data_IF_121200693689
#
_entry.id   IF_121200693689
#
_cell.length_a   1.000
_cell.length_b   1.000
_cell.length_c   1.000
_cell.angle_alpha   90.00
_cell.angle_beta   90.00
_cell.angle_gamma   90.00
#
_symmetry.space_group_name_H-M   'P 1'
#
loop_
_entity.id
_entity.type
_entity.pdbx_description
1 polymer ?
#
# COMPACT_ATOMS: atom_id res chain seq x y z
N UNK A 1 15.92 -2.76 29.53
CA UNK A 1 14.82 -2.29 29.55
C UNK A 1 13.55 -3.13 28.09
N UNK A 2 12.86 -3.78 28.11
CA UNK A 2 12.65 -4.17 26.83
C UNK A 2 11.51 -2.79 26.39
N UNK A 3 11.90 -2.22 25.23
CA UNK A 3 10.99 -0.87 24.52
C UNK A 3 9.78 -1.45 24.18
N UNK A 4 8.52 -0.63 24.15
CA UNK A 4 7.39 -0.99 23.77
C UNK A 4 7.64 -0.21 21.86
N UNK A 5 6.73 -0.77 21.01
CA UNK A 5 6.45 -0.37 19.87
C UNK A 5 6.17 1.15 20.12
N UNK A 6 5.11 1.34 20.66
CA UNK A 6 4.12 2.56 21.03
C UNK A 6 5.33 3.75 21.32
N UNK A 7 6.44 3.32 22.33
CA UNK A 7 7.56 4.41 23.08
C UNK A 7 8.59 4.44 21.71
N UNK A 8 8.73 3.72 21.09
CA UNK A 8 9.50 3.94 19.93
C UNK A 8 8.94 5.05 18.58
N UNK A 9 7.56 4.66 18.64
CA UNK A 9 7.04 5.76 17.24
C UNK A 9 6.56 7.30 17.92
N UNK A 10 6.79 7.31 19.23
CA UNK A 10 6.74 8.10 20.30
C UNK A 10 7.71 9.39 20.41
N UNK A 11 8.78 8.81 19.99
CA UNK A 11 9.99 9.33 19.92
C UNK A 11 10.14 10.49 18.20
N UNK A 12 10.79 11.51 18.29
CA UNK A 12 10.60 12.39 17.30
C UNK A 12 11.36 12.30 15.89
N UNK A 13 12.22 11.53 16.52
CA UNK A 13 13.28 10.82 15.75
C UNK A 13 13.43 9.70 14.92
N UNK A 14 12.62 9.02 15.14
CA UNK A 14 12.49 7.63 14.91
C UNK A 14 12.41 7.37 13.64
N UNK A 15 12.13 8.29 12.75
CA UNK A 15 11.77 8.20 11.01
C UNK A 15 13.31 8.56 10.92
N UNK A 16 13.72 9.66 11.21
CA UNK A 16 15.42 10.00 11.13
C UNK A 16 16.34 9.08 11.29
N UNK A 17 16.10 7.77 12.67
CA UNK A 17 16.90 7.11 13.08
C UNK A 17 16.79 5.90 11.92
N UNK A 18 15.81 5.43 11.23
CA UNK A 18 15.92 4.43 10.33
C UNK A 18 16.32 4.79 9.27
N UNK A 19 15.85 6.05 8.73
CA UNK A 19 16.72 6.57 7.60
C UNK A 19 18.57 6.61 7.82
N UNK A 20 19.16 6.92 8.71
CA UNK A 20 20.64 6.58 9.54
C UNK A 20 20.69 4.95 9.41
N UNK A 21 19.70 4.42 9.04
CA UNK A 21 20.28 2.61 9.25
C UNK A 21 20.69 2.35 10.96
N UNK A 22 19.76 2.90 11.25
CA UNK A 22 20.09 2.53 13.23
C UNK A 22 19.70 1.14 13.50
N UNK A 23 20.68 0.08 13.23
CA UNK A 23 21.02 -1.63 13.80
C UNK A 23 20.32 -1.97 14.54
N UNK A 24 20.39 -0.80 15.87
CA UNK A 24 19.13 -1.14 17.27
C UNK A 24 17.80 -1.51 16.97
N UNK A 25 17.70 -0.18 16.12
CA UNK A 25 16.49 0.53 16.16
C UNK A 25 15.72 -1.27 15.11
N UNK A 26 16.52 -1.01 14.07
CA UNK A 26 15.61 -1.89 12.74
C UNK A 26 15.93 -3.31 13.26
N UNK A 27 16.67 -4.03 14.15
CA UNK A 27 16.79 -5.32 14.46
C UNK A 27 15.80 -5.46 15.75
N UNK A 28 14.80 -3.95 16.30
CA UNK A 28 13.64 -4.23 17.33
C UNK A 28 13.02 -4.24 16.11
N UNK A 29 12.21 -3.38 15.11
CA UNK A 29 11.30 -2.83 14.54
C UNK A 29 11.06 -4.45 13.38
N UNK A 30 11.90 -5.18 12.88
CA UNK A 30 12.22 -6.23 12.24
C UNK A 30 11.36 -7.51 13.13
N UNK A 31 11.43 -7.23 14.14
CA UNK A 31 11.08 -8.38 14.64
C UNK A 31 9.50 -9.03 14.06
N UNK A 32 9.20 -10.09 14.19
CA UNK A 32 7.96 -10.87 13.72
C UNK A 32 6.43 -9.76 14.26
N UNK A 33 6.64 -9.78 15.57
CA UNK A 33 5.60 -8.93 15.99
C UNK A 33 5.39 -7.79 16.09
N UNK A 34 6.40 -6.77 15.78
CA UNK A 34 6.80 -5.62 15.46
C UNK A 34 6.19 -5.07 14.14
N UNK A 35 6.42 -6.17 13.06
CA UNK A 35 6.10 -6.02 11.39
C UNK A 35 4.55 -5.92 12.03
N UNK A 36 4.07 -6.92 12.51
CA UNK A 36 2.79 -7.25 12.74
C UNK A 36 2.08 -6.07 13.38
N UNK A 37 2.32 -5.13 14.22
CA UNK A 37 1.44 -3.83 14.66
C UNK A 37 1.55 -2.66 13.72
N UNK A 38 2.89 -2.61 13.23
CA UNK A 38 2.70 -1.53 11.69
C UNK A 38 1.92 -1.69 11.15
N UNK A 39 1.75 -2.75 10.67
CA UNK A 39 0.91 -2.95 9.66
C UNK A 39 -0.87 -2.85 10.32
N UNK A 40 -0.98 -3.51 11.33
CA UNK A 40 -2.38 -3.60 11.85
C UNK A 40 -2.59 -1.56 11.84
N UNK A 41 -1.45 -0.97 12.46
CA UNK A 41 -1.81 0.47 12.70
C UNK A 41 -1.99 1.28 11.32
N UNK A 42 -1.81 0.50 10.45
CA UNK A 42 -2.11 0.76 8.78
C UNK A 42 -3.28 0.34 8.63
N UNK A 43 -3.79 -0.88 8.78
CA UNK A 43 -4.98 -1.76 8.08
C UNK A 43 -5.64 -1.84 8.60
N UNK A 44 -6.25 -1.55 10.36
CA UNK A 44 -6.82 -1.75 11.28
C UNK A 44 -7.72 -0.27 11.50
N UNK A 45 -9.06 -0.49 11.57
CA UNK A 45 -9.68 0.88 12.16
C UNK A 45 -9.02 0.90 13.59
N UNK A 46 -8.37 2.51 13.92
CA UNK A 46 -8.53 2.58 15.73
C UNK A 46 -9.29 2.52 16.78
N UNK A 47 -8.67 1.93 17.75
CA UNK A 47 -10.51 1.64 18.68
C UNK A 47 -11.15 2.88 19.01
N UNK A 48 -12.63 3.36 19.06
CA UNK A 48 -13.30 4.23 18.98
C UNK A 48 -12.94 5.04 20.65
N UNK A 49 -12.78 4.56 21.58
CA UNK A 49 -12.18 4.97 22.76
C UNK A 49 -10.60 5.36 22.68
N UNK A 50 -10.10 5.12 21.63
CA UNK A 50 -8.49 5.40 21.38
C UNK A 50 -8.22 6.88 21.11
N UNK A 51 -7.09 7.00 22.05
CA UNK A 51 -6.70 8.79 21.73
C UNK A 51 -6.28 8.90 20.51
N UNK A 52 -5.83 10.41 20.76
CA UNK A 52 -5.20 10.95 19.83
C UNK A 52 -4.25 10.88 18.58
N UNK A 53 -3.01 9.90 19.87
CA UNK A 53 -2.33 8.83 19.39
C UNK A 53 -2.25 8.11 18.32
N UNK A 54 -3.30 6.73 18.67
CA UNK A 54 -3.90 5.78 18.43
C UNK A 54 -4.67 6.25 16.88
N UNK A 55 -5.55 6.81 17.06
CA UNK A 55 -5.99 7.61 15.98
C UNK A 55 -5.43 8.27 14.89
N UNK A 56 -4.13 8.97 15.33
CA UNK A 56 -3.54 10.00 14.14
C UNK A 56 -1.99 9.34 14.43
N UNK A 57 -1.16 9.37 15.03
CA UNK A 57 0.54 9.32 15.27
C UNK A 57 1.04 8.12 15.03
N UNK A 58 0.34 6.90 15.85
CA UNK A 58 0.83 5.79 15.40
C UNK A 58 0.73 5.23 13.69
N UNK A 59 -0.81 5.38 13.42
CA UNK A 59 -0.98 4.97 11.42
C UNK A 59 0.46 5.46 11.23
N UNK A 60 0.30 6.84 11.14
CA UNK A 60 1.04 7.74 10.14
C UNK A 60 2.43 7.28 10.39
N UNK A 61 2.92 7.56 11.93
CA UNK A 61 4.71 6.76 12.14
C UNK A 61 4.78 5.17 11.43
N UNK A 62 3.74 4.47 11.38
CA UNK A 62 3.94 2.98 11.19
C UNK A 62 3.76 3.29 9.80
N UNK A 63 3.69 3.78 8.99
CA UNK A 63 3.38 4.04 7.50
C UNK A 63 4.57 4.57 6.68
N UNK A 64 5.12 5.80 8.18
CA UNK A 64 6.29 6.33 7.63
C UNK A 64 7.79 5.05 7.73
N UNK A 65 7.68 4.11 8.42
CA UNK A 65 8.65 3.43 9.47
C UNK A 65 8.49 2.07 8.08
N UNK A 66 7.16 1.54 7.84
CA UNK A 66 7.37 0.69 6.06
C UNK A 66 7.31 1.17 5.29
N UNK A 67 7.82 2.61 4.91
CA UNK A 67 8.08 2.98 3.81
C UNK A 67 9.50 4.02 3.90
N UNK A 68 10.37 3.00 4.95
CA UNK A 68 11.78 3.50 5.56
C UNK A 68 12.97 3.00 4.24
N UNK A 69 12.55 1.87 3.40
CA UNK A 69 12.98 1.25 2.96
C UNK A 69 14.42 0.29 4.23
N UNK A 70 13.30 -0.14 4.54
CA UNK A 70 14.38 -1.34 5.73
C UNK A 70 13.82 -2.78 5.20
N UNK A 71 15.52 -3.04 4.36
CA UNK A 71 15.27 -4.36 4.22
C UNK A 71 14.83 -5.68 5.28
N UNK A 72 15.47 -5.52 6.20
CA UNK A 72 15.18 -6.20 6.95
C UNK A 72 13.80 -6.36 7.97
N UNK A 73 12.79 -5.04 7.69
CA UNK A 73 11.65 -5.12 8.13
C UNK A 73 10.79 -6.00 6.69
N UNK A 74 11.03 -6.04 5.80
CA UNK A 74 10.40 -6.24 4.47
C UNK A 74 11.19 -7.72 4.48
N UNK A 75 12.17 -8.03 4.60
CA UNK A 75 12.49 -9.66 4.93
C UNK A 75 11.17 -10.35 6.11
N UNK A 76 11.01 -9.71 7.44
CA UNK A 76 10.25 -10.40 8.30
C UNK A 76 8.52 -10.17 7.85
N UNK A 77 7.91 -9.12 6.76
CA UNK A 77 6.71 -9.03 6.25
C UNK A 77 6.35 -10.19 5.25
N UNK A 78 7.53 -10.21 4.07
CA UNK A 78 6.91 -11.34 3.13
C UNK A 78 7.51 -12.75 3.79
N UNK A 79 8.21 -12.85 4.51
CA UNK A 79 8.24 -14.18 5.68
C UNK A 79 7.08 -15.02 6.11
N UNK A 80 6.31 -13.71 6.27
CA UNK A 80 5.00 -14.04 7.13
C UNK A 80 3.48 -13.93 6.05
N UNK A 81 3.03 -15.14 5.52
CA UNK A 81 2.52 -15.10 4.81
C UNK A 81 0.45 -15.01 5.05
N UNK A 82 0.43 -14.56 6.70
CA UNK A 82 -0.49 -14.21 7.27
C UNK A 82 -0.77 -12.55 7.47
N UNK A 83 0.49 -11.92 7.58
CA UNK A 83 1.26 -10.66 7.76
C UNK A 83 0.42 -10.03 6.31
N UNK A 84 0.86 -10.32 5.60
CA UNK A 84 0.92 -10.08 4.23
C UNK A 84 -0.47 -10.21 3.86
N UNK A 85 -1.08 -11.09 3.72
CA UNK A 85 -2.71 -11.07 3.49
C UNK A 85 -3.34 -10.68 4.47
N UNK A 86 -2.92 -10.29 5.61
CA UNK A 86 -3.94 -9.05 6.57
C UNK A 86 -3.68 -7.78 5.84
N UNK A 87 -2.54 -7.04 5.39
CA UNK A 87 -2.08 -6.09 4.68
C UNK A 87 -2.60 -5.90 2.92
N UNK A 88 -2.60 -6.78 2.49
CA UNK A 88 -2.97 -6.66 0.95
C UNK A 88 -4.65 -6.81 0.81
N UNK A 89 -5.17 -7.52 2.17
CA UNK A 89 -6.67 -7.50 2.02
C UNK A 89 -7.51 -6.43 2.23
N UNK A 90 -6.96 -5.09 3.06
CA UNK A 90 -7.47 -4.02 3.36
C UNK A 90 -8.29 -3.25 1.89
N UNK A 91 -7.98 -3.62 1.05
CA UNK A 91 -9.22 -2.94 -0.49
C UNK A 91 -10.15 -4.09 -0.48
N UNK A 92 -10.24 -5.11 -0.17
CA UNK A 92 -11.36 -6.23 0.11
C UNK A 92 -12.40 -6.25 0.94
N UNK A 93 -11.41 -5.58 2.11
CA UNK A 93 -12.26 -5.77 3.51
C UNK A 93 -13.10 -4.16 3.92
N UNK A 94 -13.00 -3.49 3.52
CA UNK A 94 -13.12 -2.03 3.11
C UNK A 94 -14.05 -2.13 2.42
N UNK A 95 -15.04 -1.13 3.24
CA UNK A 95 -16.66 -0.90 2.57
C UNK A 95 -16.26 0.76 1.35
N UNK A 96 -16.81 0.66 0.38
CA UNK A 96 -16.36 1.53 -0.69
C UNK A 96 -17.17 2.65 -0.24
N UNK A 97 -17.03 4.06 0.23
CA UNK A 97 -15.30 4.54 -0.19
C UNK A 97 -14.38 4.40 1.06
N UNK A 98 -13.05 4.10 0.33
CA UNK A 98 -12.31 4.64 1.64
C UNK A 98 -11.85 5.37 2.40
N UNK A 99 -11.66 4.95 3.92
CA UNK A 99 -10.91 5.98 4.37
C UNK A 99 -10.00 6.87 3.64
N UNK A 100 -9.71 8.14 3.04
CA UNK A 100 -8.73 8.74 2.21
C UNK A 100 -7.39 8.80 3.19
N UNK A 101 -7.30 8.83 4.32
CA UNK A 101 -5.77 9.19 5.17
C UNK A 101 -5.45 7.01 5.18
N UNK A 102 -6.23 7.07 5.38
CA UNK A 102 -5.94 4.95 5.63
C UNK A 102 -5.44 4.72 4.05
N UNK A 103 -6.29 4.90 2.97
CA UNK A 103 -5.97 4.80 1.61
C UNK A 103 -4.85 5.51 1.44
N UNK A 104 -4.40 6.85 1.67
CA UNK A 104 -3.28 7.03 1.47
C UNK A 104 -1.60 5.89 2.08
N UNK A 105 -2.09 5.94 3.59
CA UNK A 105 -0.94 5.19 4.18
C UNK A 105 -0.81 3.72 3.56
N UNK A 106 -1.67 3.28 2.67
CA UNK A 106 -1.76 1.63 2.20
C UNK A 106 -0.93 2.01 0.56
N UNK A 107 -1.61 2.86 0.10
CA UNK A 107 -0.60 3.63 -0.93
C UNK A 107 0.41 4.13 -0.69
N UNK A 108 0.84 4.76 0.25
CA UNK A 108 2.78 4.92 -0.18
C UNK A 108 2.98 3.83 0.77
N UNK A 109 2.67 2.74 1.39
CA UNK A 109 3.48 1.50 1.36
C UNK A 109 3.71 0.23 0.45
N UNK A 110 2.39 0.33 0.55
CA UNK A 110 2.44 -0.44 -1.16
C UNK A 110 3.50 0.39 -2.44
N UNK A 111 3.34 1.45 -2.77
CA UNK A 111 4.12 2.20 -3.92
C UNK A 111 5.71 1.50 -3.53
N UNK A 112 6.05 2.20 -2.24
CA UNK A 112 7.53 1.79 -1.55
C UNK A 112 7.85 0.18 -1.62
N UNK A 113 7.01 -0.51 -1.33
CA UNK A 113 7.41 -2.05 -1.38
C UNK A 113 7.11 -2.57 -3.38
N UNK A 114 7.18 -1.86 -3.88
CA UNK A 114 6.85 -1.97 -5.45
C UNK A 114 7.81 -1.50 -5.88
N UNK A 115 8.25 -0.67 -5.37
CA UNK A 115 10.11 0.11 -5.69
C UNK A 115 11.25 -0.46 -4.91
N UNK A 116 10.99 -0.98 -4.29
CA UNK A 116 12.07 -1.90 -3.15
C UNK A 116 12.16 -3.63 -3.24
N UNK A 117 10.76 -4.07 -3.53
CA UNK A 117 10.32 -5.18 -3.60
C UNK A 117 9.44 -5.81 -4.57
N UNK A 118 10.02 -5.63 -5.53
CA UNK A 118 8.94 -5.55 -6.86
C UNK A 118 8.42 -7.02 -7.12
N UNK A 119 9.12 -8.10 -7.01
CA UNK A 119 9.02 -9.75 -7.18
C UNK A 119 8.18 -9.90 -6.33
N UNK A 120 8.16 -9.81 -5.18
CA UNK A 120 7.09 -10.53 -4.12
C UNK A 120 5.95 -9.53 -4.43
N UNK A 121 6.26 -8.21 -4.12
CA UNK A 121 4.99 -7.22 -4.29
C UNK A 121 3.95 -7.67 -5.46
N UNK A 122 4.70 -8.00 -6.87
CA UNK A 122 3.92 -8.16 -7.80
C UNK A 122 3.26 -9.50 -7.99
N UNK A 123 3.35 -10.50 -7.05
CA UNK A 123 2.94 -12.05 -6.94
C UNK A 123 1.42 -11.68 -5.64
N UNK A 124 1.78 -10.89 -5.29
CA UNK A 124 0.99 -10.27 -4.23
C UNK A 124 -0.27 -9.63 -4.73
N UNK A 125 0.28 -8.80 -5.57
CA UNK A 125 -0.93 -7.72 -6.55
C UNK A 125 -1.73 -9.41 -7.56
N UNK A 126 -0.84 -9.78 -8.16
CA UNK A 126 -1.58 -10.75 -8.82
C UNK A 126 -2.16 -11.99 -8.24
N UNK A 127 -2.19 -12.37 -7.21
CA UNK A 127 -2.93 -13.51 -6.25
C UNK A 127 -3.96 -12.66 -5.61
N UNK A 128 -3.79 -11.55 -5.36
CA UNK A 128 -5.31 -11.03 -4.53
C UNK A 128 -5.94 -10.41 -5.72
N UNK A 129 -5.86 -10.31 -6.65
CA UNK A 129 -6.25 -9.15 -7.85
C UNK A 129 -6.61 -8.25 -6.77
N UNK A 130 -5.73 -7.17 -6.55
CA UNK A 130 -5.26 -5.78 -6.08
C UNK A 130 -5.65 -5.10 -7.23
N UNK A 131 -5.71 -5.23 -8.45
CA UNK A 131 -6.00 -4.23 -9.42
C UNK A 131 -7.15 -4.49 -9.52
N UNK A 132 -8.51 -5.06 -9.79
CA UNK A 132 -9.61 -5.04 -9.63
C UNK A 132 -9.92 -4.48 -8.47
N UNK A 133 -9.59 -4.70 -7.39
CA UNK A 133 -10.09 -3.91 -6.11
C UNK A 133 -9.60 -2.34 -6.68
N UNK A 134 -8.41 -1.74 -6.80
CA UNK A 134 -8.21 -0.97 -7.14
C UNK A 134 -9.68 -0.12 -7.83
N UNK A 135 -9.32 -0.68 -8.88
CA UNK A 135 -10.08 -0.12 -9.96
C UNK A 135 -11.88 -0.14 -9.37
N UNK A 136 -12.65 -1.04 -8.21
CA UNK A 136 -14.06 -0.73 -7.57
C UNK A 136 -13.53 0.35 -6.37
N UNK A 137 -12.53 0.68 -6.13
CA UNK A 137 -12.49 1.60 -5.16
C UNK A 137 -12.17 2.91 -6.12
N UNK A 138 -11.59 3.02 -6.96
CA UNK A 138 -11.28 4.30 -7.89
C UNK A 138 -11.73 5.67 -7.79
N UNK A 139 -12.88 5.96 -6.82
CA UNK A 139 -13.69 6.70 -6.69
C UNK A 139 -12.48 7.43 -5.40
N UNK A 140 -11.65 6.89 -4.86
CA UNK A 140 -10.66 7.43 -3.95
C UNK A 140 -9.60 7.63 -4.53
N UNK A 141 -8.96 9.28 -4.48
CA UNK A 141 -7.64 9.52 -5.17
C UNK A 141 -6.37 8.43 -4.91
N UNK A 142 -6.07 7.93 -3.90
CA UNK A 142 -5.16 6.75 -3.50
C UNK A 142 -5.14 5.56 -4.19
N UNK A 143 -6.42 5.32 -4.32
CA UNK A 143 -6.85 3.95 -5.62
C UNK A 143 -6.57 4.13 -6.88
N UNK A 144 -6.12 5.22 -7.28
CA UNK A 144 -5.97 5.83 -8.95
C UNK A 144 -4.71 6.10 -8.57
N UNK A 145 -4.19 6.81 -7.91
CA UNK A 145 -2.70 7.00 -7.59
C UNK A 145 -1.65 5.37 -7.67
N UNK A 146 -2.68 4.80 -7.09
CA UNK A 146 -1.71 3.20 -6.55
C UNK A 146 -2.00 2.39 -8.33
N UNK A 147 -3.36 2.61 -8.99
CA UNK A 147 -3.44 1.84 -10.23
C UNK A 147 -2.39 2.19 -11.06
N UNK A 148 -2.21 3.54 -11.22
CA UNK A 148 -1.10 4.22 -12.14
C UNK A 148 -0.17 3.57 -11.83
N UNK A 149 0.34 3.73 -10.43
CA UNK A 149 1.71 3.16 -10.02
C UNK A 149 2.30 1.77 -10.15
N UNK A 150 1.68 0.88 -10.03
CA UNK A 150 1.28 -0.55 -10.58
C UNK A 150 1.80 -0.62 -12.36
N UNK A 151 0.23 -0.04 -12.77
CA UNK A 151 1.12 -0.02 -14.29
C UNK A 151 2.32 0.35 -14.74
N UNK A 152 2.54 1.78 -14.40
CA UNK A 152 3.93 2.18 -14.70
C UNK A 152 5.17 1.34 -14.20
N UNK A 153 5.23 0.77 -12.79
CA UNK A 153 6.31 -0.53 -13.03
C UNK A 153 5.95 -1.53 -13.43
N UNK A 154 4.64 -2.17 -14.18
CA UNK A 154 4.93 -3.18 -14.50
C UNK A 154 5.40 -3.12 -16.28
N UNK A 155 4.99 -1.68 -16.75
CA UNK A 155 5.72 -1.71 -18.03
C UNK A 155 6.88 -1.40 -18.00
N UNK A 156 7.91 -0.70 -16.94
CA UNK A 156 8.98 -0.32 -16.91
C UNK A 156 10.01 -1.86 -16.33
N UNK A 157 9.55 -3.05 -15.45
CA UNK A 157 9.71 -4.04 -15.59
C UNK A 157 9.73 -5.00 -17.16
N UNK A 158 8.96 -5.25 -17.74
CA UNK A 158 8.43 -5.67 -19.11
C UNK A 158 9.34 -5.23 -20.17
N UNK A 159 10.12 -3.64 -20.26
CA UNK A 159 10.66 -3.08 -21.13
C UNK A 159 11.95 -3.88 -20.85
N UNK A 160 12.89 -4.26 -19.38
CA UNK A 160 13.94 -5.08 -19.01
C UNK A 160 13.26 -6.52 -19.05
N UNK A 161 12.50 -7.33 -19.66
CA UNK A 161 12.46 -8.09 -19.91
C UNK A 161 12.42 -8.77 -18.39
N UNK A 162 12.04 -8.43 -17.32
CA UNK A 162 12.64 -8.93 -15.70
C UNK A 162 10.96 -9.95 -15.95
N UNK A 163 9.84 -9.71 -16.03
CA UNK A 163 8.72 -10.25 -16.30
C UNK A 163 8.35 -10.61 -16.71
N UNK A 164 6.95 -11.87 -17.18
CA UNK A 164 5.32 -11.73 -17.97
C UNK A 164 4.58 -11.30 -16.57
N UNK A 165 3.40 -9.96 -17.62
CA UNK A 165 2.64 -9.52 -16.65
C UNK A 165 1.22 -9.70 -17.88
N UNK A 166 1.45 -10.45 -18.22
CA UNK A 166 0.19 -11.44 -18.94
C UNK A 166 -1.39 -10.70 -18.46
N UNK A 167 -1.42 -11.51 -17.06
CA UNK A 167 -2.08 -11.11 -16.17
C UNK A 167 -2.65 -9.74 -16.22
N UNK A 168 -1.99 -8.79 -15.97
CA UNK A 168 -2.40 -7.36 -16.30
C UNK A 168 -3.33 -7.26 -17.50
N UNK A 169 -2.67 -7.79 -18.61
CA UNK A 169 -3.39 -7.40 -19.89
C UNK A 169 -4.96 -8.31 -19.92
N UNK A 170 -5.05 -9.54 -19.32
CA UNK A 170 -5.93 -10.04 -19.06
C UNK A 170 -7.44 -9.41 -18.10
N UNK A 171 -6.78 -8.30 -17.13
CA UNK A 171 -8.24 -7.77 -16.75
C UNK A 171 -8.90 -6.83 -17.78
N UNK A 172 -8.05 -6.52 -18.99
CA UNK A 172 -9.14 -5.37 -20.06
C UNK A 172 -8.78 -3.89 -19.20
N UNK A 173 -7.84 -3.44 -18.73
CA UNK A 173 -8.09 -1.95 -17.89
C UNK A 173 -8.66 -0.82 -18.54
N UNK A 174 -8.59 -0.76 -20.10
CA UNK A 174 -9.29 -0.08 -21.06
C UNK A 174 -10.77 -0.19 -21.07
N UNK A 175 -10.91 -1.43 -21.15
CA UNK A 175 -12.59 -1.52 -20.99
C UNK A 175 -13.31 -1.22 -19.79
N UNK A 176 -12.76 -1.93 -18.81
CA UNK A 176 -13.27 -1.36 -17.71
C UNK A 176 -13.37 0.17 -17.12
N UNK A 177 -12.52 0.49 -17.58
CA UNK A 177 -11.72 2.37 -17.07
C UNK A 177 -13.20 2.79 -18.00
N UNK A 178 -13.44 2.79 -19.13
CA UNK A 178 -14.47 2.97 -20.33
C UNK A 178 -15.99 2.59 -20.06
N UNK A 179 -16.32 1.69 -19.04
CA UNK A 179 -17.30 1.39 -18.57
C UNK A 179 -18.04 2.11 -17.07
N UNK A 180 -16.74 3.14 -16.65
CA UNK A 180 -16.43 3.92 -15.57
C UNK A 180 -17.30 5.45 -15.76
N UNK A 181 -16.77 5.28 -17.28
CA UNK A 181 -17.57 7.00 -18.12
C UNK A 181 -19.12 7.11 -17.65
N UNK A 182 -20.12 5.86 -17.30
CA UNK A 182 -21.03 5.97 -17.45
C UNK A 182 -21.76 6.90 -16.58
N UNK A 183 -22.66 8.37 -17.03
CA UNK A 183 -23.11 9.42 -16.62
C UNK A 183 -24.24 8.89 -15.16
N UNK A 184 -24.37 7.47 -15.11
CA UNK A 184 -25.47 7.46 -13.67
C UNK A 184 -24.23 6.44 -12.85
N UNK A 185 -22.72 6.41 -12.62
CA UNK A 185 -22.06 6.63 -11.74
C UNK A 185 -21.96 7.87 -11.00
N UNK A 186 -20.80 7.36 -10.22
CA UNK A 186 -20.80 8.99 -9.33
C UNK A 186 -19.43 9.59 -10.14
N UNK A 187 -19.79 11.20 -10.05
CA UNK A 187 -18.99 12.18 -11.20
C UNK A 187 -17.16 11.88 -10.53
N UNK A 188 -16.99 11.54 -9.30
CA UNK A 188 -15.34 11.00 -8.47
C UNK A 188 -14.83 9.91 -9.74
N UNK A 189 -15.69 8.78 -9.41
CA UNK A 189 -15.30 7.64 -10.26
C UNK A 189 -15.37 8.03 -11.91
N UNK A 190 -15.93 8.70 -12.72
CA UNK A 190 -15.73 9.06 -13.82
C UNK A 190 -14.42 10.05 -13.82
N UNK A 191 -14.30 10.97 -13.15
CA UNK A 191 -13.27 11.67 -12.82
C UNK A 191 -11.98 10.97 -13.39
N UNK A 192 -12.03 10.25 -12.21
CA UNK A 192 -10.34 9.22 -11.50
C UNK A 192 -10.29 8.19 -12.52
N UNK A 193 -11.34 7.78 -13.27
CA UNK A 193 -11.16 6.86 -14.72
C UNK A 193 -10.97 7.25 -15.67
N UNK A 194 -11.31 9.02 -16.16
CA UNK A 194 -10.71 9.32 -16.79
C UNK A 194 -9.65 9.75 -16.95
N UNK A 195 -9.06 10.09 -15.96
CA UNK A 195 -7.08 10.41 -15.88
C UNK A 195 -6.83 9.11 -15.94
N UNK A 196 -6.88 7.33 -15.31
CA UNK A 196 -6.60 6.62 -15.59
C UNK A 196 -6.42 6.18 -17.02
N UNK A 197 -7.40 6.21 -17.97
CA UNK A 197 -7.16 6.26 -19.56
C UNK A 197 -6.26 7.16 -19.98
N UNK A 198 -6.23 8.79 -19.60
CA UNK A 198 -5.20 9.24 -20.19
C UNK A 198 -3.70 8.94 -19.59
N UNK A 199 -3.59 8.54 -18.70
CA UNK A 199 -2.44 7.78 -17.63
C UNK A 199 -1.37 6.76 -18.45
N UNK A 200 -2.92 5.87 -19.02
CA UNK A 200 -1.98 5.01 -19.59
C UNK A 200 -1.99 4.92 -21.49
N UNK A 201 -2.66 5.81 -21.79
CA UNK A 201 -2.19 6.33 -23.52
C UNK A 201 -1.13 7.22 -23.89
N UNK A 202 -0.69 8.23 -22.64
CA UNK A 202 0.26 9.21 -22.74
C UNK A 202 1.72 8.63 -21.96
N UNK A 203 1.89 7.10 -21.95
CA UNK A 203 2.91 6.98 -21.72
C UNK A 203 3.45 6.28 -23.02
#
# INVERSE_FOLDING_TARGET
EDFTLQQVLEENEVIQECKQLNKKLIDFLAAPEQVKALIDYVVDEPPEDGGDKEKFIYPYKASEVLSSDLNAVYDTLFANEEVVNKFFTFLSSAESPLNPIRAGYFTKVVSTLLSRRPDETFDVIKSKGLVPQLLLHISTYSALELLLKVVSEVEEAASLQEADFGWLYDIDLVSVLLGKLDKSLDSEVQANASVALVGFVSQ
#
